data_IF_428508144125
#
_entry.id   IF_428508144125
#
_cell.length_a   1.000
_cell.length_b   1.000
_cell.length_c   1.000
_cell.angle_alpha   90.00
_cell.angle_beta   90.00
_cell.angle_gamma   90.00
#
_symmetry.space_group_name_H-M   'P 1'
#
loop_
_entity.id
_entity.type
_entity.pdbx_description
1 polymer ?
#
# COMPACT_ATOMS: atom_id res chain seq x y z
N UNK A 1 9.77 -3.42 -5.05
CA UNK A 1 8.43 -2.48 -4.83
C UNK A 1 8.78 -1.05 -4.50
N UNK A 2 8.16 0.01 -4.93
CA UNK A 2 8.86 1.79 -4.93
C UNK A 2 7.47 2.22 -4.00
N UNK A 3 8.05 3.06 -3.48
CA UNK A 3 6.83 4.23 -2.53
C UNK A 3 7.22 5.37 -2.66
N UNK A 4 6.23 6.09 -3.01
CA UNK A 4 6.15 7.27 -3.07
C UNK A 4 5.19 8.06 -1.77
N UNK A 5 5.36 9.43 -2.18
CA UNK A 5 5.18 10.49 -1.16
C UNK A 5 4.46 11.69 -1.58
N UNK A 6 3.75 12.35 -1.64
CA UNK A 6 3.21 13.51 -2.52
C UNK A 6 4.28 14.77 -2.63
N UNK A 7 4.88 14.82 -1.04
CA UNK A 7 5.73 15.61 -0.93
C UNK A 7 7.54 15.12 -1.56
N UNK A 8 8.11 14.22 -2.66
CA UNK A 8 8.34 13.87 -3.14
C UNK A 8 8.40 12.42 -4.01
N UNK A 9 7.66 13.28 -5.24
CA UNK A 9 7.31 12.50 -6.27
C UNK A 9 8.35 11.97 -7.27
N UNK A 10 9.75 12.24 -7.27
CA UNK A 10 10.46 12.30 -7.63
C UNK A 10 12.27 11.60 -7.57
N UNK A 11 11.90 10.86 -6.33
CA UNK A 11 12.64 10.11 -5.57
C UNK A 11 12.00 9.12 -4.35
N UNK A 12 11.21 7.70 -5.01
CA UNK A 12 10.56 6.83 -4.44
C UNK A 12 11.65 6.39 -3.18
N UNK A 13 11.06 5.55 -2.47
CA UNK A 13 11.86 4.56 -1.61
C UNK A 13 11.75 3.66 -2.37
N UNK A 14 12.66 2.53 -1.82
CA UNK A 14 12.47 0.98 -1.49
C UNK A 14 12.06 -0.14 -0.70
N UNK A 15 10.76 -0.51 -1.31
CA UNK A 15 10.18 -1.61 0.40
C UNK A 15 10.10 -2.63 -0.40
N UNK A 16 9.89 -3.98 0.54
CA UNK A 16 9.86 -5.01 0.82
C UNK A 16 8.54 -5.96 1.70
N UNK A 17 7.52 -6.27 1.49
CA UNK A 17 6.50 -7.32 2.14
C UNK A 17 6.95 -7.53 2.82
N UNK A 18 6.69 -7.37 4.31
CA UNK A 18 7.47 -8.07 5.58
C UNK A 18 6.61 -8.90 5.76
N UNK A 19 5.10 -8.77 5.86
CA UNK A 19 3.73 -9.57 6.02
C UNK A 19 2.75 -9.17 5.47
N UNK A 20 1.76 -10.45 5.43
CA UNK A 20 0.53 -9.93 4.31
C UNK A 20 -0.56 -11.02 5.57
N UNK A 21 -1.63 -9.80 6.09
CA UNK A 21 -2.61 -10.47 7.04
C UNK A 21 -3.20 -11.68 6.41
N UNK A 22 -3.61 -13.08 6.95
CA UNK A 22 -4.08 -13.83 6.28
C UNK A 22 -5.48 -13.34 6.44
N UNK A 23 -6.31 -12.59 7.25
CA UNK A 23 -7.53 -12.74 7.78
C UNK A 23 -7.87 -10.65 6.89
N UNK A 24 -8.91 -11.08 5.85
CA UNK A 24 -9.43 -9.87 5.40
C UNK A 24 -10.02 -8.70 6.68
N UNK A 25 -9.56 -7.84 6.43
CA UNK A 25 -10.57 -6.64 7.42
C UNK A 25 -11.38 -6.03 5.79
N UNK A 26 -12.87 -6.45 6.82
CA UNK A 26 -14.20 -5.80 6.15
C UNK A 26 -14.05 -4.20 6.04
N UNK A 27 -13.94 -3.87 4.86
CA UNK A 27 -14.99 -2.11 5.01
C UNK A 27 -15.63 -1.71 4.10
N UNK A 28 -16.72 -1.76 4.15
CA UNK A 28 -17.78 -0.85 3.51
C UNK A 28 -18.57 0.21 4.57
N UNK A 29 -18.34 1.08 4.42
CA UNK A 29 -19.47 2.12 4.54
C UNK A 29 -19.85 3.55 3.96
N UNK A 30 -21.29 3.11 3.90
CA UNK A 30 -22.03 3.64 2.32
C UNK A 30 -21.71 3.00 1.03
N UNK A 31 -22.79 2.35 0.68
CA UNK A 31 -22.97 1.75 -0.41
C UNK A 31 -24.80 2.69 -0.70
N UNK A 32 -24.39 3.56 -2.17
CA UNK A 32 -25.76 3.95 -2.69
C UNK A 32 -25.82 3.32 -4.02
N UNK A 33 -24.95 2.41 -4.23
CA UNK A 33 -25.43 0.27 -5.51
C UNK A 33 -24.90 -0.13 -4.93
N UNK A 34 -25.49 -1.89 -5.57
CA UNK A 34 -25.44 -2.98 -5.01
C UNK A 34 -24.15 -3.87 -5.22
N UNK A 35 -23.60 -3.33 -6.03
CA UNK A 35 -22.35 -3.81 -6.72
C UNK A 35 -20.94 -4.12 -5.60
N UNK A 36 -20.70 -3.24 -4.36
CA UNK A 36 -19.87 -2.73 -4.16
C UNK A 36 -19.61 -3.41 -2.58
N UNK A 37 -20.29 -4.78 -2.12
CA UNK A 37 -20.30 -5.66 -1.42
C UNK A 37 -19.25 -6.35 -0.81
N UNK A 38 -18.36 -6.58 -2.08
CA UNK A 38 -17.15 -8.04 -1.96
C UNK A 38 -15.68 -7.71 -1.94
N UNK A 39 -15.56 -6.09 -1.65
CA UNK A 39 -14.19 -5.77 -1.42
C UNK A 39 -13.46 -6.45 -0.10
N UNK A 40 -12.82 -7.51 -0.79
CA UNK A 40 -11.61 -8.04 0.96
C UNK A 40 -10.66 -6.83 0.64
N UNK A 41 -10.64 -6.02 1.95
CA UNK A 41 -9.16 -5.54 1.96
C UNK A 41 -7.95 -6.12 3.12
N UNK A 42 -7.18 -6.19 2.69
CA UNK A 42 -6.14 -7.02 3.54
C UNK A 42 -5.04 -5.82 4.28
N UNK A 43 -4.88 -6.16 5.46
CA UNK A 43 -3.35 -5.33 5.90
C UNK A 43 -2.30 -6.18 5.53
N UNK A 44 -1.31 -4.73 4.93
CA UNK A 44 0.14 -5.03 4.82
C UNK A 44 0.87 -4.18 5.63
N UNK A 45 2.02 -5.43 5.95
CA UNK A 45 3.44 -4.71 6.19
C UNK A 45 4.31 -4.96 5.27
N UNK A 46 5.06 -3.50 5.31
CA UNK A 46 6.16 -3.05 4.34
C UNK A 46 7.18 -2.74 5.15
N UNK A 47 8.37 -3.26 4.65
CA UNK A 47 8.97 -2.63 5.21
C UNK A 47 10.22 -2.04 4.38
N UNK A 48 10.57 -0.44 4.75
CA UNK A 48 11.50 0.33 3.66
C UNK A 48 12.32 0.10 3.97
N UNK A 49 13.85 0.11 3.12
CA UNK A 49 15.16 -0.04 3.45
C UNK A 49 15.96 0.79 3.40
N UNK A 50 15.62 2.26 2.34
CA UNK A 50 16.37 3.30 2.54
C UNK A 50 15.88 4.67 2.61
N UNK A 51 14.74 4.29 4.23
CA UNK A 51 13.69 5.11 4.81
C UNK A 51 15.10 6.96 5.36
N UNK A 52 14.41 7.82 5.08
CA UNK A 52 15.03 9.24 5.75
C UNK A 52 14.23 10.31 6.83
N UNK A 53 14.50 11.15 6.93
CA UNK A 53 14.26 12.27 8.01
C UNK A 53 12.96 12.73 6.83
N UNK A 54 13.03 12.36 5.69
CA UNK A 54 11.49 13.19 4.82
C UNK A 54 10.44 12.16 5.01
N UNK A 55 10.78 10.96 5.82
CA UNK A 55 8.93 10.01 5.69
C UNK A 55 8.76 9.85 7.27
N UNK A 56 7.64 10.53 7.34
CA UNK A 56 7.06 10.89 8.84
C UNK A 56 6.03 9.92 9.15
N UNK A 57 5.48 9.18 10.27
CA UNK A 57 4.42 8.53 10.73
C UNK A 57 3.23 9.44 10.15
N UNK A 58 2.05 8.90 9.88
CA UNK A 58 1.17 9.61 9.53
C UNK A 58 1.03 9.65 7.88
N UNK A 59 1.89 9.89 6.88
CA UNK A 59 2.26 10.22 5.72
C UNK A 59 1.67 9.26 4.99
N UNK A 60 0.36 9.52 3.90
CA UNK A 60 0.04 8.41 3.16
C UNK A 60 1.24 8.51 1.95
N UNK A 61 1.19 7.03 1.47
CA UNK A 61 2.06 6.84 0.66
C UNK A 61 1.19 6.35 -0.74
N UNK A 62 1.77 6.38 -2.10
CA UNK A 62 1.31 4.92 -3.10
C UNK A 62 2.83 4.09 -3.45
N UNK A 63 2.01 2.93 -3.16
CA UNK A 63 2.60 1.61 -3.14
C UNK A 63 2.55 1.17 -5.00
N UNK A 64 3.90 0.90 -5.47
CA UNK A 64 4.06 0.45 -7.21
C UNK A 64 4.52 -0.89 -7.23
N UNK A 65 3.51 -1.56 -7.25
CA UNK A 65 4.43 -2.88 -7.74
C UNK A 65 4.80 -3.01 -9.21
N UNK A 66 5.83 -3.59 -9.58
CA UNK A 66 6.54 -3.89 -10.43
C UNK A 66 5.74 -5.20 -11.04
N UNK A 67 4.90 -5.64 -11.82
CA UNK A 67 4.44 -6.84 -12.23
C UNK A 67 5.17 -7.90 -12.97
N UNK A 68 5.82 -8.92 -11.99
CA UNK A 68 6.59 -9.67 -12.48
C UNK A 68 5.76 -10.34 -13.79
N UNK A 69 7.13 -10.68 -14.29
CA UNK A 69 6.62 -11.36 -15.70
C UNK A 69 6.09 -12.61 -15.90
N UNK A 70 4.86 -12.96 -15.66
CA UNK A 70 4.41 -14.63 -15.56
C UNK A 70 4.66 -15.38 -17.02
N UNK A 71 6.15 -16.17 -16.50
CA UNK A 71 6.82 -17.30 -17.57
C UNK A 71 5.68 -18.13 -17.27
#
# INVERSE_FOLDING_TARGET
MLLYTDSRPDKPYHGKIGFVSPSAEFTPKTVETPDLRTDLVYRLRIVVTDADGALRQGMPVTISFSHGKRT
#
